data_IF_514237904056
#
_entry.id   IF_514237904056
#
_cell.length_a   1.000
_cell.length_b   1.000
_cell.length_c   1.000
_cell.angle_alpha   90.00
_cell.angle_beta   90.00
_cell.angle_gamma   90.00
#
_symmetry.space_group_name_H-M   'P 1'
#
loop_
_entity.id
_entity.type
_entity.pdbx_description
1 polymer ?
#
# COMPACT_ATOMS: atom_id res chain seq x y z
N UNK A 1 -11.41 17.01 -27.79
CA UNK A 1 -9.69 17.67 -27.81
C UNK A 1 -9.77 17.98 -26.19
N UNK A 2 -9.77 19.49 -25.35
CA UNK A 2 -9.50 19.35 -24.05
C UNK A 2 -10.00 19.50 -22.85
N UNK A 3 -11.29 18.60 -23.50
CA UNK A 3 -12.14 18.47 -22.67
C UNK A 3 -11.67 17.02 -21.87
N UNK A 4 -11.55 16.54 -22.90
CA UNK A 4 -10.93 14.06 -21.97
C UNK A 4 -10.03 14.92 -21.86
N UNK A 5 -8.82 15.74 -22.11
CA UNK A 5 -7.95 15.93 -20.76
C UNK A 5 -8.29 16.33 -19.81
N UNK A 6 -8.89 17.18 -19.81
CA UNK A 6 -9.19 18.04 -18.63
C UNK A 6 -9.81 16.85 -17.46
N UNK A 7 -10.79 15.89 -18.20
CA UNK A 7 -11.28 15.46 -17.16
C UNK A 7 -10.45 14.19 -16.39
N UNK A 8 -9.11 13.86 -17.29
CA UNK A 8 -8.47 12.67 -17.38
C UNK A 8 -7.56 13.27 -15.92
N UNK A 9 -7.07 14.70 -16.32
CA UNK A 9 -6.48 15.14 -15.18
C UNK A 9 -7.20 15.67 -13.65
N UNK A 10 -8.31 15.32 -14.11
CA UNK A 10 -9.25 15.57 -12.66
C UNK A 10 -9.54 14.09 -12.46
N UNK A 11 -9.72 13.54 -13.06
CA UNK A 11 -9.90 11.59 -12.57
C UNK A 11 -8.59 11.04 -11.53
N UNK A 12 -7.54 11.58 -12.35
CA UNK A 12 -5.93 11.36 -11.41
C UNK A 12 -5.91 11.82 -9.85
N UNK A 13 -6.18 13.23 -9.86
CA UNK A 13 -6.35 13.94 -8.78
C UNK A 13 -7.42 13.47 -7.75
N UNK A 14 -8.89 13.05 -8.20
CA UNK A 14 -9.47 12.46 -7.29
C UNK A 14 -9.25 10.92 -6.74
N UNK A 15 -8.87 10.14 -8.02
CA UNK A 15 -8.42 8.59 -7.20
C UNK A 15 -7.23 8.52 -6.82
N UNK A 16 -6.20 9.34 -6.98
CA UNK A 16 -4.62 8.98 -6.56
C UNK A 16 -4.62 10.34 -5.09
N UNK A 17 -5.66 10.73 -4.35
CA UNK A 17 -5.69 11.53 -3.04
C UNK A 17 -5.04 10.42 -2.22
N UNK A 18 -3.78 10.59 -1.78
CA UNK A 18 -3.28 10.20 -0.48
C UNK A 18 -4.20 9.39 0.44
N UNK A 19 -5.32 10.39 0.94
CA UNK A 19 -6.60 9.66 2.06
C UNK A 19 -6.90 8.65 1.39
N UNK A 20 -7.13 8.63 0.22
CA UNK A 20 -8.35 7.55 0.02
C UNK A 20 -7.33 6.54 -0.34
N UNK A 21 -5.95 6.50 -0.95
CA UNK A 21 -4.83 5.61 -1.29
C UNK A 21 -4.41 4.60 0.41
N UNK A 22 -4.55 5.79 1.54
CA UNK A 22 -4.53 4.99 2.42
C UNK A 22 -5.35 4.53 3.42
N UNK A 23 -6.70 4.69 3.60
CA UNK A 23 -7.72 3.77 3.40
C UNK A 23 -7.66 2.71 2.66
N UNK A 24 -7.63 2.72 0.96
CA UNK A 24 -7.51 1.36 0.21
C UNK A 24 -6.04 0.36 1.03
N UNK A 25 -5.00 0.78 1.05
CA UNK A 25 -3.94 0.48 2.38
C UNK A 25 -4.37 -0.36 3.19
N UNK A 26 -5.03 0.45 4.07
CA UNK A 26 -5.57 -0.08 5.46
C UNK A 26 -6.77 -1.34 5.66
N UNK A 27 -7.36 -1.67 4.75
CA UNK A 27 -8.29 -1.98 3.95
C UNK A 27 -7.25 -3.56 3.84
N UNK A 28 -6.27 -3.88 2.64
CA UNK A 28 -5.85 -4.32 2.43
C UNK A 28 -5.31 -5.42 3.71
N UNK A 29 -4.49 -4.48 4.50
CA UNK A 29 -3.78 -4.85 5.41
C UNK A 29 -4.72 -5.62 6.42
N UNK A 30 -6.17 -5.39 6.59
CA UNK A 30 -6.95 -5.87 7.06
C UNK A 30 -7.48 -7.26 6.82
N UNK A 31 -6.84 -7.35 5.66
CA UNK A 31 -7.34 -8.99 4.46
C UNK A 31 -6.63 -9.85 4.74
N UNK A 32 -5.18 -9.53 5.11
CA UNK A 32 -3.82 -10.44 4.46
C UNK A 32 -3.63 -11.13 6.02
N UNK A 33 -3.91 -12.05 5.30
CA UNK A 33 -3.49 -13.44 6.51
C UNK A 33 -2.44 -13.83 6.79
N UNK A 34 -1.74 -13.46 7.99
CA UNK A 34 -0.47 -13.33 9.00
C UNK A 34 -0.01 -12.16 9.41
N UNK A 35 -0.76 -11.18 8.98
CA UNK A 35 -0.75 -9.81 9.54
C UNK A 35 -1.22 -9.38 11.03
N UNK A 36 -1.08 -9.80 11.83
CA UNK A 36 -1.17 -9.27 13.34
C UNK A 36 -1.84 -8.22 13.54
N UNK A 37 -0.68 -6.87 13.63
CA UNK A 37 -1.16 -5.52 12.99
C UNK A 37 -0.64 -4.35 12.35
N UNK A 38 -0.65 -3.33 11.70
CA UNK A 38 -0.03 -2.93 11.31
C UNK A 38 -0.05 -0.99 12.32
N UNK A 39 1.21 -0.55 11.97
CA UNK A 39 1.09 0.60 12.59
C UNK A 39 2.11 1.46 11.37
N UNK A 40 1.83 3.00 11.72
CA UNK A 40 3.09 3.93 11.07
C UNK A 40 3.11 4.31 9.82
N UNK A 41 1.49 3.48 8.87
CA UNK A 41 1.33 3.70 8.02
C UNK A 41 1.50 5.37 6.98
N UNK A 42 2.29 5.22 6.47
CA UNK A 42 2.67 6.53 5.48
C UNK A 42 1.98 6.46 3.93
N UNK A 43 1.45 7.30 3.58
CA UNK A 43 1.20 7.72 2.36
C UNK A 43 1.62 9.02 1.59
N UNK A 44 2.54 8.95 0.60
CA UNK A 44 2.51 10.24 -0.07
C UNK A 44 2.55 10.11 -1.70
N UNK A 45 2.55 11.10 -2.00
CA UNK A 45 2.13 11.47 -4.05
C UNK A 45 3.73 11.69 -3.93
N UNK A 46 3.86 10.89 -4.58
CA UNK A 46 5.55 11.72 -5.60
C UNK A 46 5.05 11.53 -7.29
N UNK A 47 4.66 12.78 -8.22
CA UNK A 47 3.98 12.91 -8.82
C UNK A 47 3.40 12.04 -9.77
N UNK A 48 3.57 10.70 -10.36
CA UNK A 48 2.54 9.90 -10.89
C UNK A 48 2.44 8.48 -10.07
N UNK A 49 3.13 8.77 -9.08
CA UNK A 49 3.66 7.66 -8.29
C UNK A 49 3.28 7.43 -6.58
N UNK A 50 3.00 6.38 -5.90
CA UNK A 50 2.85 6.90 -4.47
C UNK A 50 4.26 6.52 -4.35
N UNK A 51 4.30 6.84 -2.68
CA UNK A 51 6.22 6.36 -1.86
C UNK A 51 4.58 5.93 -0.70
N UNK A 52 5.18 4.56 -0.01
CA UNK A 52 4.08 4.28 1.06
C UNK A 52 5.19 3.34 1.42
N UNK A 53 5.28 3.99 3.35
CA UNK A 53 6.11 3.00 4.38
C UNK A 53 4.85 2.27 5.46
N UNK A 54 5.13 1.04 5.69
CA UNK A 54 4.00 0.65 6.66
C UNK A 54 5.13 -0.03 7.67
N UNK A 55 4.74 -0.41 8.66
CA UNK A 55 5.04 -1.50 9.58
C UNK A 55 4.16 -2.34 9.79
N UNK A 56 4.69 -3.75 10.08
CA UNK A 56 3.77 -5.08 10.17
C UNK A 56 4.16 -5.28 10.95
N UNK A 57 3.28 -6.36 11.92
CA UNK A 57 4.06 -7.29 12.80
C UNK A 57 3.49 -8.88 12.22
N UNK A 58 4.16 -9.46 12.79
CA UNK A 58 3.46 -10.74 12.35
C UNK A 58 4.09 -11.69 13.24
N UNK A 59 3.76 -13.08 13.61
CA UNK A 59 3.95 -13.98 14.26
C UNK A 59 5.36 -14.01 14.59
N UNK A 60 6.11 -14.42 15.71
CA UNK A 60 7.52 -13.98 15.77
C UNK A 60 8.43 -15.46 15.66
N UNK A 61 6.87 -16.45 15.69
CA UNK A 61 7.56 -18.23 15.06
C UNK A 61 7.80 -18.28 13.69
N UNK A 62 7.45 -17.16 12.56
CA UNK A 62 7.58 -17.34 11.61
C UNK A 62 8.69 -17.30 10.86
N UNK A 63 9.59 -18.40 10.19
CA UNK A 63 10.26 -18.03 9.42
C UNK A 63 10.79 -16.87 8.03
N UNK A 64 12.04 -16.84 7.71
CA UNK A 64 11.99 -15.38 7.53
C UNK A 64 11.68 -15.39 5.84
N UNK A 65 11.05 -16.76 5.53
CA UNK A 65 10.72 -16.67 3.96
C UNK A 65 8.89 -16.63 4.11
N UNK A 66 8.62 -16.90 5.10
CA UNK A 66 7.23 -17.00 5.65
C UNK A 66 6.80 -15.50 5.40
N UNK A 67 7.57 -14.53 6.84
CA UNK A 67 7.27 -13.26 6.43
C UNK A 67 7.64 -12.67 5.36
N UNK A 68 8.53 -13.27 4.55
CA UNK A 68 8.81 -12.56 3.51
C UNK A 68 8.04 -12.83 2.22
N UNK A 69 6.88 -13.89 2.24
CA UNK A 69 6.12 -13.85 1.44
C UNK A 69 4.91 -13.06 1.88
N UNK A 70 4.87 -12.84 3.45
CA UNK A 70 3.40 -11.87 3.71
C UNK A 70 3.59 -10.47 2.93
N UNK A 71 5.30 -9.89 3.51
CA UNK A 71 5.79 -8.70 3.02
C UNK A 71 5.20 -8.69 1.48
N UNK A 72 5.83 -9.40 0.01
CA UNK A 72 5.25 -9.53 -1.15
C UNK A 72 3.70 -9.23 -1.42
N UNK A 73 3.25 -10.37 -0.44
CA UNK A 73 1.76 -10.46 -1.18
C UNK A 73 1.04 -8.93 -0.48
N UNK A 74 1.38 -7.94 0.26
CA UNK A 74 1.02 -7.04 0.72
C UNK A 74 1.51 -5.85 -0.41
N UNK A 75 2.51 -6.11 -0.74
CA UNK A 75 2.98 -5.41 -2.22
C UNK A 75 2.30 -5.32 -3.73
N UNK A 76 1.77 -7.02 -3.87
CA UNK A 76 0.93 -6.90 -4.96
C UNK A 76 -0.34 -6.62 -4.37
N UNK A 77 -0.97 -7.15 -3.92
CA UNK A 77 -2.17 -6.20 -3.69
C UNK A 77 -1.98 -4.58 -3.55
N UNK A 78 -1.28 -4.14 -2.62
CA UNK A 78 -1.18 -2.34 -3.15
C UNK A 78 -1.09 -1.93 -4.47
N UNK A 79 -0.05 -2.90 -5.40
CA UNK A 79 0.26 -2.55 -6.65
C UNK A 79 -0.90 -2.77 -7.55
N UNK A 80 -1.59 -3.89 -7.38
CA UNK A 80 -2.35 -4.15 -8.17
C UNK A 80 -3.73 -3.16 -7.94
N UNK A 81 -4.08 -2.57 -6.53
CA UNK A 81 -5.20 -1.58 -6.50
C UNK A 81 -4.75 -0.13 -6.84
N UNK A 82 -3.46 0.50 -6.62
CA UNK A 82 -3.14 1.72 -6.80
C UNK A 82 -2.01 2.33 -7.65
N UNK A 83 -1.13 1.42 -8.49
CA UNK A 83 -0.31 0.98 -9.64
C UNK A 83 0.86 1.33 -8.85
N UNK A 84 1.43 1.45 -9.94
CA UNK A 84 3.26 1.30 -9.61
C UNK A 84 3.14 2.80 -8.39
N UNK A 85 4.02 2.02 -7.35
CA UNK A 85 4.58 2.39 -6.22
C UNK A 85 5.64 2.11 -5.60
N UNK A 86 6.61 2.83 -4.66
CA UNK A 86 7.83 2.49 -4.01
C UNK A 86 6.89 2.30 -2.59
N UNK A 87 6.90 0.54 -2.67
CA UNK A 87 6.56 0.09 -1.08
C UNK A 87 7.77 -0.08 -0.64
N UNK A 88 7.58 0.53 0.93
CA UNK A 88 8.88 -0.23 2.04
C UNK A 88 7.89 -0.74 3.24
N UNK A 89 7.84 -2.17 3.47
CA UNK A 89 7.30 -2.89 4.42
C UNK A 89 8.26 -3.32 5.80
N UNK A 90 7.99 -2.84 6.65
CA UNK A 90 9.20 -2.97 7.90
C UNK A 90 8.53 -4.46 8.28
N UNK A 91 8.66 -5.27 8.53
CA UNK A 91 8.20 -6.51 9.31
C UNK A 91 8.82 -6.67 10.83
N UNK A 92 8.16 -6.86 12.01
CA UNK A 92 8.54 -6.58 13.16
C UNK A 92 7.73 -7.74 13.77
N UNK A 93 8.08 -8.85 14.48
CA UNK A 93 7.92 -9.75 15.30
C UNK A 93 6.83 -9.45 16.22
N UNK A 94 5.90 -10.23 16.24
CA UNK A 94 4.59 -9.94 17.37
C UNK A 94 4.92 -10.12 19.05
#
# INVERSE_FOLDING_TARGET
MSWNLARRAIDELLDKAPDEARRQIQEILGEIEGVVKSHDLRVRSAGDKYEIDVNIHVDRNLSIVQAHDIAERIEKMIRSKLGDSTINIHVEPD
#
